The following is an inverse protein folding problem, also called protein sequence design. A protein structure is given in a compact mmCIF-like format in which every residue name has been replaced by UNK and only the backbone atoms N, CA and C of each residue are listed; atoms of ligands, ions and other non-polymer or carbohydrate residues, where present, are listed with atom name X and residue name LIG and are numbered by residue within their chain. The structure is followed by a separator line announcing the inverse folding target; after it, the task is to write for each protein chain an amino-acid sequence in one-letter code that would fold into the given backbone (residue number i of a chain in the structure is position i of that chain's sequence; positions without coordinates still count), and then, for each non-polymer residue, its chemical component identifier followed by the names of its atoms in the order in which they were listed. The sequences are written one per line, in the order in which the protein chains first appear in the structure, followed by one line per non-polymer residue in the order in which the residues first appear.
data_IF_884538943327
#
_entry.id   IF_884538943327
#
_cell.length_a   1.000
_cell.length_b   1.000
_cell.length_c   1.000
_cell.angle_alpha   90.00
_cell.angle_beta   90.00
_cell.angle_gamma   90.00
#
_symmetry.space_group_name_H-M   'P 1'
#
loop_
_entity.id
_entity.type
_entity.pdbx_description
1 polymer ?
#
# COMPACT_ATOMS: atom_id res chain seq x y z
N UNK A 1 -1.75 -19.00 4.91
CA UNK A 1 -0.51 -18.49 4.23
C UNK A 1 -0.10 -19.87 3.30
N UNK A 2 0.16 -21.09 3.43
CA UNK A 2 0.51 -22.05 3.10
C UNK A 2 0.10 -22.31 1.36
N UNK A 3 -0.83 -21.50 0.77
CA UNK A 3 -1.19 -21.40 0.02
C UNK A 3 -2.06 -19.91 -1.02
N UNK A 4 -1.00 -19.13 -0.31
CA UNK A 4 -1.16 -17.74 -0.60
C UNK A 4 -1.11 -17.33 -1.82
N UNK A 5 -1.80 -16.66 -2.58
CA UNK A 5 -1.85 -16.55 -3.72
C UNK A 5 -1.43 -14.58 -4.40
N UNK A 6 -0.31 -14.32 -4.37
CA UNK A 6 -0.16 -12.66 -4.42
C UNK A 6 -0.20 -12.12 -5.35
N UNK A 7 -0.81 -11.19 -5.98
CA UNK A 7 -1.04 -10.57 -7.46
C UNK A 7 0.14 -9.54 -7.71
N UNK A 8 0.81 -9.67 -8.52
CA UNK A 8 2.19 -8.53 -8.89
C UNK A 8 1.21 -7.99 -9.93
N UNK A 9 0.88 -6.81 -10.03
CA UNK A 9 0.13 -6.21 -11.27
C UNK A 9 1.17 -5.01 -11.30
N UNK A 10 2.13 -5.67 -12.85
CA UNK A 10 2.86 -4.73 -13.69
C UNK A 10 4.77 -4.81 -12.84
N UNK A 11 5.28 -3.97 -13.37
CA UNK A 11 6.82 -4.39 -13.72
C UNK A 11 7.02 -4.04 -12.27
N UNK A 12 8.28 -3.99 -11.74
CA UNK A 12 8.75 -3.45 -10.19
C UNK A 12 9.54 -2.42 -10.64
N UNK A 13 9.20 -1.25 -10.05
CA UNK A 13 9.47 0.59 -10.11
C UNK A 13 10.70 0.49 -10.28
N UNK A 14 11.55 1.31 -10.92
CA UNK A 14 12.94 1.35 -11.25
C UNK A 14 13.18 2.03 -10.21
N UNK A 15 13.08 2.90 -9.46
CA UNK A 15 13.53 3.63 -7.83
C UNK A 15 13.70 2.75 -7.15
N UNK A 16 12.79 1.63 -6.70
CA UNK A 16 12.61 0.81 -5.64
C UNK A 16 13.18 -0.14 -5.84
N UNK A 17 14.56 -0.18 -6.40
CA UNK A 17 15.38 -1.54 -6.44
C UNK A 17 15.75 -2.20 -5.15
N UNK A 18 15.06 -1.92 -3.88
CA UNK A 18 15.14 -3.31 -2.79
C UNK A 18 13.65 -3.97 -2.86
N UNK A 19 12.88 -3.62 -3.45
CA UNK A 19 11.76 -4.66 -3.64
C UNK A 19 11.59 -5.73 -4.39
N UNK A 20 12.83 -6.70 -4.20
CA UNK A 20 13.55 -7.98 -4.70
C UNK A 20 13.05 -9.19 -3.83
N UNK A 21 12.92 -10.26 -4.56
CA UNK A 21 12.02 -11.07 -4.10
C UNK A 21 12.43 -12.47 -4.94
N UNK A 22 12.21 -13.56 -4.21
CA UNK A 22 12.36 -15.15 -5.06
C UNK A 22 11.66 -15.39 -4.54
N UNK A 23 10.75 -15.40 -6.12
CA UNK A 23 9.68 -16.45 -6.38
C UNK A 23 10.07 -17.75 -6.16
N UNK A 24 11.02 -18.57 -6.33
CA UNK A 24 11.61 -19.97 -5.72
C UNK A 24 11.29 -20.32 -4.84
N UNK A 25 11.82 -19.20 -3.62
CA UNK A 25 11.53 -19.42 -2.30
C UNK A 25 10.20 -19.51 -1.94
N UNK A 26 9.43 -18.10 -2.37
CA UNK A 26 7.76 -18.00 -2.11
C UNK A 26 7.00 -19.14 -2.75
N UNK A 27 7.77 -20.09 -3.77
CA UNK A 27 6.45 -21.45 -3.97
C UNK A 27 7.16 -21.99 -3.25
N UNK A 28 8.56 -22.36 -2.84
CA UNK A 28 9.07 -23.19 -1.83
C UNK A 28 8.33 -23.41 -0.52
N UNK A 29 7.28 -21.93 -0.21
CA UNK A 29 6.94 -21.95 1.30
C UNK A 29 5.42 -22.23 0.83
N UNK A 30 4.64 -22.55 -0.16
CA UNK A 30 3.16 -22.78 -0.80
C UNK A 30 3.20 -21.50 -0.95
N UNK A 31 3.54 -20.28 -1.20
CA UNK A 31 3.13 -19.55 -2.03
C UNK A 31 3.20 -18.75 -3.28
N UNK A 32 2.02 -18.71 -4.27
CA UNK A 32 2.23 -18.55 -5.35
C UNK A 32 2.27 -17.36 -5.72
N UNK A 33 2.97 -16.37 -6.96
CA UNK A 33 2.93 -15.19 -6.80
C UNK A 33 2.11 -15.24 -8.60
N UNK A 34 1.34 -14.34 -8.76
CA UNK A 34 0.26 -14.15 -10.08
C UNK A 34 0.40 -12.80 -10.16
N UNK A 35 1.48 -13.22 -11.93
CA UNK A 35 1.70 -11.86 -12.99
C UNK A 35 1.15 -11.27 -14.18
N UNK A 36 0.50 -9.85 -13.65
CA UNK A 36 -0.24 -9.22 -14.88
C UNK A 36 0.67 -8.32 -15.27
N UNK A 37 0.83 -7.63 -16.60
CA UNK A 37 1.32 -6.59 -17.47
C UNK A 37 0.42 -5.35 -17.13
N UNK A 38 1.50 -4.35 -16.68
CA UNK A 38 0.53 -3.15 -16.36
C UNK A 38 -0.81 -2.76 -17.72
N UNK A 39 0.02 -2.95 -18.78
CA UNK A 39 -1.01 -2.46 -19.98
C UNK A 39 -2.11 -3.42 -20.14
N UNK A 40 -2.25 -4.47 -19.91
CA UNK A 40 -3.28 -5.29 -19.93
C UNK A 40 -4.36 -5.19 -18.60
N UNK A 41 -4.08 -4.85 -17.77
CA UNK A 41 -4.65 -3.92 -16.48
C UNK A 41 -5.50 -2.53 -17.05
N UNK A 42 -4.25 -1.77 -17.91
CA UNK A 42 -4.80 -0.55 -18.17
C UNK A 42 -5.66 -0.89 -19.81
N UNK A 43 -5.57 -1.47 -20.10
CA UNK A 43 -6.60 -2.75 -21.16
C UNK A 43 -8.06 -2.72 -21.07
N UNK A 44 -7.71 -2.95 -20.21
CA UNK A 44 -8.81 -3.65 -18.86
C UNK A 44 -9.84 -2.65 -18.70
N UNK A 45 -9.21 -1.92 -18.15
CA UNK A 45 -9.67 -0.13 -17.29
C UNK A 45 -10.73 0.46 -18.63
N UNK A 46 -10.01 0.54 -19.89
CA UNK A 46 -10.15 1.18 -20.67
C UNK A 46 -11.08 0.04 -21.15
N UNK A 47 -11.58 -0.78 -21.57
CA UNK A 47 -13.19 -1.32 -21.90
C UNK A 47 -14.37 -1.61 -21.19
N UNK A 48 -14.09 -1.32 -19.52
CA UNK A 48 -14.85 -0.62 -18.92
C UNK A 48 -15.92 0.47 -19.66
N UNK A 49 -17.15 0.10 -20.08
CA UNK A 49 -17.72 0.80 -20.35
C UNK A 49 -18.88 2.09 -19.59
N UNK A 50 -19.13 3.06 -19.63
CA UNK A 50 -19.56 4.02 -18.91
C UNK A 50 -21.02 3.92 -18.14
N UNK A 51 -21.59 3.35 -18.64
CA UNK A 51 -23.04 2.38 -17.96
C UNK A 51 -22.80 1.50 -17.08
N UNK A 52 -22.16 0.76 -17.28
CA UNK A 52 -21.73 -0.20 -17.20
C UNK A 52 -21.94 -0.39 -15.28
N UNK A 53 -22.67 -1.02 -14.73
CA UNK A 53 -24.09 -1.28 -13.24
C UNK A 53 -22.66 -1.23 -12.43
N UNK A 54 -21.36 -2.08 -12.38
CA UNK A 54 -20.46 -2.08 -11.42
C UNK A 54 -19.43 -0.94 -11.42
N UNK A 55 -19.55 0.07 -12.55
CA UNK A 55 -18.67 1.27 -12.63
C UNK A 55 -19.56 2.10 -11.73
N UNK A 56 -21.08 2.19 -11.92
CA UNK A 56 -22.00 3.46 -11.11
C UNK A 56 -21.71 2.91 -9.36
N UNK A 57 -21.33 1.34 -9.28
CA UNK A 57 -21.49 1.16 -7.69
C UNK A 57 -19.57 1.81 -7.23
N UNK A 58 -18.71 1.03 -8.08
CA UNK A 58 -17.53 1.78 -7.77
C UNK A 58 -17.08 3.12 -7.54
N UNK A 59 -18.06 4.00 -8.34
CA UNK A 59 -18.23 5.48 -7.94
C UNK A 59 -18.83 5.27 -7.03
N UNK A 60 -19.71 4.95 -6.42
CA UNK A 60 -20.82 5.35 -5.54
C UNK A 60 -19.24 5.12 -4.15
N UNK A 61 -19.17 3.64 -4.25
CA UNK A 61 -18.25 3.68 -2.99
C UNK A 61 -17.30 4.52 -2.89
N UNK A 62 -16.58 4.92 -3.85
CA UNK A 62 -15.98 5.93 -3.76
C UNK A 62 -15.85 7.01 -3.14
N UNK A 63 -16.91 7.97 -3.64
CA UNK A 63 -17.88 8.66 -2.80
C UNK A 63 -17.89 8.53 -1.54
N UNK A 64 -18.29 7.48 -0.42
CA UNK A 64 -18.69 7.55 0.22
C UNK A 64 -17.58 7.20 1.01
N UNK A 65 -16.44 6.75 0.63
CA UNK A 65 -15.19 6.23 1.20
C UNK A 65 -14.43 7.37 2.09
N UNK A 66 -14.62 8.35 1.01
CA UNK A 66 -13.82 9.70 1.62
C UNK A 66 -14.57 11.41 0.93
N UNK A 67 -14.21 12.79 1.43
CA UNK A 67 -14.11 13.73 1.14
C UNK A 67 -13.27 13.56 -0.67
N UNK A 68 -14.06 14.24 -1.33
CA UNK A 68 -13.43 14.31 -2.72
C UNK A 68 -13.55 16.03 -2.23
N UNK A 69 -12.39 17.06 -3.03
CA UNK A 69 -12.70 18.24 -3.32
C UNK A 69 -13.43 18.90 -4.21
N UNK A 70 -13.66 20.25 -4.23
CA UNK A 70 -15.01 20.44 -5.26
C UNK A 70 -13.80 20.65 -6.82
N UNK A 71 -12.80 20.95 -6.56
CA UNK A 71 -12.11 21.02 -8.02
C UNK A 71 -11.22 19.58 -8.48
N UNK A 72 -11.58 18.57 -7.89
CA UNK A 72 -10.99 17.36 -8.75
C UNK A 72 -12.18 17.21 -9.54
N UNK A 73 -11.85 16.66 -11.06
CA UNK A 73 -12.81 16.53 -12.12
C UNK A 73 -13.42 15.53 -11.88
N UNK A 74 -14.69 15.52 -12.34
CA UNK A 74 -15.84 13.87 -11.90
C UNK A 74 -14.91 12.91 -13.22
N UNK A 75 -14.19 13.26 -14.44
CA UNK A 75 -13.44 12.49 -15.03
C UNK A 75 -11.73 11.59 -14.33
N UNK A 76 -11.49 12.49 -13.38
CA UNK A 76 -10.52 11.97 -12.75
C UNK A 76 -11.10 10.80 -11.57
N UNK A 77 -11.84 10.85 -11.08
CA UNK A 77 -12.95 9.87 -10.70
C UNK A 77 -13.32 8.84 -11.10
N UNK A 78 -13.45 9.36 -12.35
CA UNK A 78 -14.02 8.39 -13.35
C UNK A 78 -13.17 7.64 -13.95
N UNK A 79 -11.97 7.09 -14.11
CA UNK A 79 -10.46 6.69 -14.46
C UNK A 79 -10.06 6.05 -13.33
N UNK A 80 -10.13 6.73 -11.99
CA UNK A 80 -9.75 5.69 -10.62
C UNK A 80 -11.23 4.73 -10.74
N UNK A 81 -11.89 4.84 -11.06
CA UNK A 81 -13.10 3.56 -10.65
C UNK A 81 -13.02 2.41 -11.79
N UNK A 82 -12.98 3.47 -13.10
CA UNK A 82 -12.51 2.22 -13.87
C UNK A 82 -11.01 1.19 -13.67
N UNK A 83 -10.03 2.14 -13.01
CA UNK A 83 -8.92 1.48 -12.70
C UNK A 83 -9.07 0.34 -11.61
N UNK A 84 -10.03 0.78 -10.50
CA UNK A 84 -10.48 -0.08 -9.42
C UNK A 84 -11.07 -1.24 -9.52
N UNK A 85 -12.45 -1.13 -10.97
CA UNK A 85 -13.09 -2.31 -10.95
C UNK A 85 -11.83 -3.16 -11.63
N UNK A 86 -11.33 -3.12 -12.59
CA UNK A 86 -10.54 -3.80 -13.20
C UNK A 86 -9.29 -4.62 -12.27
N UNK A 87 -8.75 -3.99 -11.23
CA UNK A 87 -8.02 -4.84 -10.34
C UNK A 87 -8.59 -5.77 -9.61
N UNK A 88 -9.97 -5.30 -9.00
CA UNK A 88 -10.93 -5.81 -8.53
C UNK A 88 -11.28 -7.07 -9.16
N UNK A 89 -11.58 -6.63 -10.12
CA UNK A 89 -12.31 -8.12 -11.05
C UNK A 89 -10.79 -8.83 -11.69
N UNK A 90 -9.87 -8.87 -11.40
CA UNK A 90 -8.47 -9.24 -12.04
C UNK A 90 -8.60 -10.32 -10.28
N UNK A 91 -8.42 -9.43 -9.53
CA UNK A 91 -7.98 -10.47 -8.26
C UNK A 91 -8.65 -11.02 -8.03
N UNK A 92 -10.28 -10.86 -7.76
CA UNK A 92 -11.10 -12.02 -7.94
C UNK A 92 -10.94 -13.20 -8.97
N UNK A 93 -10.97 -13.03 -9.79
CA UNK A 93 -10.81 -14.25 -11.35
C UNK A 93 -9.37 -15.08 -10.99
N UNK A 94 -7.99 -14.43 -10.32
CA UNK A 94 -7.30 -15.03 -9.93
C UNK A 94 -7.19 -15.79 -9.09
N UNK A 95 -8.42 -15.53 -8.10
CA UNK A 95 -8.00 -16.10 -6.53
C UNK A 95 -6.87 -15.46 -6.02
N UNK A 96 -6.81 -13.93 -5.95
CA UNK A 96 -5.71 -13.41 -4.94
C UNK A 96 -6.11 -12.93 -3.62
N UNK A 97 -4.86 -13.45 -2.86
CA UNK A 97 -5.40 -12.75 -1.49
C UNK A 97 -4.85 -11.76 -0.87
N UNK A 98 -3.88 -11.28 -1.67
CA UNK A 98 -3.30 -9.96 -1.58
C UNK A 98 -2.57 -9.39 -3.20
N UNK A 99 -2.19 -8.06 -3.09
CA UNK A 99 -1.63 -7.89 -3.99
C UNK A 99 -0.55 -6.61 -4.21
N UNK A 100 0.46 -6.49 -4.87
CA UNK A 100 1.10 -5.16 -5.08
C UNK A 100 1.31 -4.98 -6.38
N UNK A 101 1.28 -3.49 -6.68
CA UNK A 101 0.80 -2.85 -8.04
C UNK A 101 2.09 -2.07 -7.81
N UNK A 102 2.11 -1.57 -9.63
CA UNK A 102 2.82 -0.92 -9.91
C UNK A 102 2.62 0.56 -9.92
N UNK A 103 2.53 1.46 -8.94
CA UNK A 103 1.96 2.62 -8.67
C UNK A 103 2.85 3.57 -9.35
N UNK A 104 4.49 3.40 -9.26
CA UNK A 104 5.44 4.35 -9.83
C UNK A 104 6.13 4.13 -11.07
N UNK A 105 6.00 4.77 -12.10
CA UNK A 105 4.87 6.07 -12.35
C UNK A 105 4.10 5.81 -13.66
N UNK A 106 4.50 4.56 -14.20
CA UNK A 106 3.81 4.58 -15.50
C UNK A 106 1.99 4.57 -15.57
N UNK A 107 1.23 4.14 -14.44
CA UNK A 107 0.08 4.08 -14.11
C UNK A 107 -0.83 5.71 -14.21
N UNK A 108 0.64 6.76 -13.14
CA UNK A 108 0.33 8.50 -13.69
C UNK A 108 0.40 8.85 -14.89
N UNK A 109 1.23 8.37 -15.85
CA UNK A 109 1.79 8.72 -17.21
C UNK A 109 1.38 8.05 -17.98
N UNK A 110 0.61 6.97 -18.16
CA UNK A 110 -0.01 6.62 -19.24
C UNK A 110 -1.76 6.31 -18.82
N UNK A 111 -2.44 6.21 -17.94
CA UNK A 111 -3.24 6.28 -17.87
C UNK A 111 -4.45 7.18 -16.63
N UNK A 112 -3.40 7.93 -15.98
CA UNK A 112 -3.66 9.42 -15.34
C UNK A 112 -4.51 8.92 -14.30
N UNK A 113 -4.42 8.07 -13.22
CA UNK A 113 -4.48 8.30 -11.55
C UNK A 113 -3.18 7.72 -11.11
N UNK A 114 -3.41 7.40 -9.34
CA UNK A 114 -2.78 7.22 -8.45
C UNK A 114 -3.66 5.80 -7.82
N UNK A 115 -2.82 4.73 -7.52
CA UNK A 115 -3.06 3.17 -7.05
C UNK A 115 -3.94 3.64 -5.49
N UNK A 116 -3.53 4.40 -4.87
CA UNK A 116 -3.60 4.28 -3.18
C UNK A 116 -5.05 3.73 -2.78
N UNK A 117 -5.98 5.25 -3.72
CA UNK A 117 -7.32 4.77 -3.04
C UNK A 117 -7.50 3.02 -3.22
N UNK A 118 -7.65 2.98 -4.44
CA UNK A 118 -8.07 1.14 -5.05
C UNK A 118 -7.86 0.34 -4.04
N UNK A 119 -5.99 0.99 -3.47
CA UNK A 119 -5.78 -0.49 -2.72
C UNK A 119 -5.68 -0.19 -1.36
N UNK A 120 -6.43 1.35 -1.11
CA UNK A 120 -6.76 2.08 0.61
C UNK A 120 -8.38 1.07 0.92
N UNK A 121 -9.18 0.81 0.06
CA UNK A 121 -10.52 0.14 0.08
C UNK A 121 -10.06 -1.61 -0.13
N UNK A 122 -9.07 -1.87 -0.48
CA UNK A 122 -8.85 -3.31 -0.96
C UNK A 122 -8.47 -3.58 0.66
N UNK A 123 -7.71 -2.83 1.31
CA UNK A 123 -6.89 -3.56 2.42
C UNK A 123 -8.24 -2.94 3.76
N UNK A 124 -8.98 -2.21 3.49
CA UNK A 124 -9.74 -2.33 3.92
C UNK A 124 -11.14 -3.15 4.07
N UNK A 125 -11.16 -3.50 2.99
CA UNK A 125 -11.65 -5.25 3.00
C UNK A 125 -11.10 -6.22 3.05
N UNK A 126 -9.83 -6.22 4.14
CA UNK A 126 -9.01 -7.28 4.55
C UNK A 126 -8.32 -7.80 3.23
N UNK A 127 -8.02 -6.81 2.08
CA UNK A 127 -7.67 -7.82 0.98
C UNK A 127 -6.22 -6.76 0.76
N UNK A 128 -5.17 -6.73 1.51
CA UNK A 128 -4.18 -6.17 1.67
C UNK A 128 -3.82 -5.81 0.11
N UNK A 129 -2.98 -4.71 -0.24
CA UNK A 129 -2.37 -4.36 -1.47
C UNK A 129 -1.70 -2.69 -1.20
N UNK A 130 -0.51 -3.53 -1.79
CA UNK A 130 1.08 -2.33 -1.29
C UNK A 130 1.23 -2.47 -2.65
N UNK A 131 2.11 -1.35 -2.52
CA UNK A 131 2.70 0.07 -3.63
C UNK A 131 4.28 -0.55 -3.92
N UNK A 132 4.55 -0.41 -4.97
CA UNK A 132 5.79 -0.23 -5.61
C UNK A 132 6.17 -1.68 -6.08
N UNK A 133 4.97 -2.54 -6.06
CA UNK A 133 4.93 -4.31 -6.53
C UNK A 133 5.91 -4.68 -5.39
N UNK A 134 5.91 -4.48 -4.37
CA UNK A 134 6.50 -4.91 -2.88
C UNK A 134 5.62 -6.21 -2.87
N UNK A 135 5.57 -7.19 -3.00
CA UNK A 135 5.46 -8.27 -3.00
C UNK A 135 5.44 -9.24 -1.90
N UNK A 136 6.95 -8.80 -1.02
CA UNK A 136 7.20 -8.82 -0.19
C UNK A 136 6.51 -8.80 1.62
N UNK A 137 6.49 -6.71 0.65
CA UNK A 137 5.39 -6.32 1.59
C UNK A 137 3.99 -6.67 1.77
N UNK A 138 3.09 -6.97 0.44
CA UNK A 138 1.87 -8.00 0.51
C UNK A 138 1.99 -8.68 1.45
N UNK A 139 2.73 -9.61 1.05
CA UNK A 139 2.78 -10.70 1.94
C UNK A 139 2.90 -10.36 3.65
N UNK A 140 3.58 -9.68 3.96
CA UNK A 140 3.73 -9.23 5.38
C UNK A 140 2.22 -8.68 5.78
N UNK A 141 1.39 -7.45 4.83
CA UNK A 141 0.79 -7.14 5.41
C UNK A 141 -0.52 -8.33 5.33
N UNK A 142 -0.62 -9.23 4.56
CA UNK A 142 -1.41 -10.50 4.52
C UNK A 142 -1.25 -10.99 6.06
N UNK A 143 -0.22 -11.54 6.50
CA UNK A 143 0.56 -12.11 7.35
C UNK A 143 -0.60 -11.32 8.65
N UNK A 144 -0.28 -10.29 8.98
CA UNK A 144 -0.82 -9.21 9.67
C UNK A 144 -2.46 -8.68 9.63
N UNK A 145 -2.74 -9.67 8.88
CA UNK A 145 -4.11 -9.46 8.45
C UNK A 145 -5.09 -10.77 8.89
N UNK A 146 -4.30 -11.61 8.64
CA UNK A 146 -4.68 -13.26 9.21
C UNK A 146 -4.74 -12.93 10.41
N UNK A 147 -3.59 -12.87 11.08
CA UNK A 147 -2.85 -12.68 12.81
C UNK A 147 -4.11 -12.14 13.55
N UNK A 148 -4.21 -10.91 12.99
CA UNK A 148 -5.09 -9.70 13.64
C UNK A 148 -6.91 -9.88 13.72
N UNK A 149 -6.92 -10.52 11.99
CA UNK A 149 -8.56 -9.85 11.49
C UNK A 149 -8.78 -8.58 11.18
N UNK A 150 -7.95 -7.90 11.25
CA UNK A 150 -7.57 -6.38 10.99
C UNK A 150 -7.15 -5.96 9.66
N UNK A 151 -7.34 -4.61 9.05
CA UNK A 151 -6.66 -4.09 8.12
C UNK A 151 -5.74 -3.80 8.19
N UNK A 152 -4.23 -4.31 7.99
CA UNK A 152 -2.59 -3.80 7.66
C UNK A 152 -2.33 -2.79 6.78
N UNK A 153 -1.76 -2.12 6.86
CA UNK A 153 -1.25 -1.16 6.08
C UNK A 153 0.68 -1.20 5.44
N UNK A 154 1.09 -0.94 4.26
CA UNK A 154 2.17 -0.56 4.41
C UNK A 154 2.44 1.15 4.20
N UNK A 155 3.87 1.21 4.93
CA UNK A 155 4.65 2.30 5.53
C UNK A 155 6.40 2.31 5.42
N UNK A 156 6.63 3.42 4.82
CA UNK A 156 8.24 3.78 4.92
C UNK A 156 8.72 3.50 6.63
N UNK A 157 9.81 3.33 6.85
CA UNK A 157 10.69 3.80 7.71
C UNK A 157 11.65 5.35 7.54
N UNK A 158 10.72 6.03 7.46
CA UNK A 158 10.98 7.53 5.87
C UNK A 158 12.20 8.68 6.92
N UNK A 159 11.81 8.96 8.18
CA UNK A 159 12.31 9.83 8.80
C UNK A 159 12.62 9.74 10.53
N UNK A 160 13.56 10.20 11.02
CA UNK A 160 13.87 10.24 12.17
C UNK A 160 12.63 11.99 12.62
N UNK A 161 12.05 11.44 13.72
CA UNK A 161 11.83 12.60 14.76
C UNK A 161 12.42 13.91 15.44
N UNK A 162 12.74 14.58 14.76
CA UNK A 162 13.31 15.44 15.52
C UNK A 162 14.77 14.62 15.69
N UNK A 163 14.55 15.26 17.16
CA UNK A 163 16.39 14.92 18.42
C UNK A 163 15.39 13.48 19.12
N UNK A 164 14.24 13.22 18.69
CA UNK A 164 13.53 11.73 19.86
C UNK A 164 14.48 10.18 19.09
N UNK A 165 14.82 9.53 19.94
CA UNK A 165 15.41 8.45 19.61
C UNK A 165 14.65 7.82 19.56
N UNK A 166 13.36 7.35 19.96
CA UNK A 166 12.49 6.16 19.88
C UNK A 166 11.52 6.81 18.99
N UNK A 167 11.36 8.09 18.22
CA UNK A 167 10.17 8.55 17.23
C UNK A 167 10.55 7.76 16.13
N UNK A 168 9.66 7.79 14.84
CA UNK A 168 9.50 8.25 13.35
C UNK A 168 8.87 8.66 12.69
N UNK A 169 9.07 8.96 11.89
CA UNK A 169 7.92 9.56 10.76
C UNK A 169 7.83 8.50 9.84
N UNK A 170 6.72 7.81 9.95
CA UNK A 170 6.48 6.75 9.05
C UNK A 170 5.59 7.59 7.55
N UNK A 171 5.74 7.34 6.54
CA UNK A 171 4.26 7.78 5.48
C UNK A 171 4.57 6.76 4.26
N UNK A 172 3.66 6.73 3.58
CA UNK A 172 3.21 6.30 2.36
C UNK A 172 2.69 6.95 1.44
N UNK A 173 2.22 6.59 0.29
CA UNK A 173 2.02 7.27 -0.70
C UNK A 173 0.38 7.59 -0.46
N UNK A 174 -0.16 6.93 0.68
CA UNK A 174 -1.65 7.44 0.86
C UNK A 174 -2.51 6.53 0.75
N UNK A 175 -2.12 5.14 0.79
CA UNK A 175 -2.86 3.63 0.61
C UNK A 175 -3.15 3.25 1.54
N UNK A 176 -3.17 3.92 3.01
CA UNK A 176 -3.72 3.28 4.14
C UNK A 176 -4.74 3.16 4.04
N UNK A 177 -5.89 1.89 4.96
CA UNK A 177 -7.22 1.73 5.11
C UNK A 177 -7.57 2.77 5.48
N UNK A 178 -8.83 3.51 5.69
CA UNK A 178 -9.48 4.58 5.95
C UNK A 178 -9.63 4.65 7.73
N UNK A 179 -9.63 2.73 7.96
CA UNK A 179 -9.98 2.74 9.68
C UNK A 179 -8.57 3.21 9.98
N UNK A 180 -7.37 3.44 9.62
CA UNK A 180 -6.44 4.29 10.39
C UNK A 180 -6.39 5.33 10.53
N UNK A 181 -7.04 6.54 10.07
CA UNK A 181 -7.62 7.80 9.84
C UNK A 181 -8.22 8.18 10.61
N UNK A 182 -9.16 7.75 11.44
CA UNK A 182 -9.93 8.15 12.46
C UNK A 182 -11.32 8.83 11.97
N UNK A 183 -11.00 9.81 11.03
CA UNK A 183 -12.31 10.54 10.25
C UNK A 183 -12.16 9.98 8.43
N UNK A 184 -13.28 10.97 8.52
CA UNK A 184 -13.44 10.52 6.87
C UNK A 184 -12.55 11.25 6.10
N UNK A 185 -11.51 10.20 5.25
CA UNK A 185 -10.03 10.91 4.59
C UNK A 185 -10.29 11.86 3.62
N UNK A 186 -9.71 12.41 3.19
CA UNK A 186 -9.82 13.38 2.17
C UNK A 186 -9.09 12.43 1.01
N UNK A 187 -9.97 12.44 -0.26
CA UNK A 187 -9.47 11.77 -1.55
C UNK A 187 -8.97 12.87 -2.38
N UNK A 188 -7.97 12.91 -2.71
CA UNK A 188 -7.11 14.21 -3.47
C UNK A 188 -6.21 13.59 -4.41
N UNK A 189 -5.31 14.81 -4.99
CA UNK A 189 -4.79 14.03 -5.86
C UNK A 189 -2.75 14.10 -4.75
N UNK A 190 -2.22 12.63 -5.24
CA UNK A 190 -1.00 12.40 -5.01
C UNK A 190 0.38 13.95 -4.99
N UNK A 191 0.49 14.30 -3.76
CA UNK A 191 1.44 15.50 -4.06
C UNK A 191 2.41 14.93 -4.25
N UNK A 192 3.54 13.87 -3.64
CA UNK A 192 5.19 13.83 -4.21
C UNK A 192 5.03 13.36 -6.15
N UNK A 193 3.81 13.16 -6.66
CA UNK A 193 4.27 12.87 -8.50
C UNK A 193 3.54 14.32 -8.33
N UNK A 194 2.15 15.08 -8.34
CA UNK A 194 1.46 15.65 -9.05
C UNK A 194 2.76 16.91 -8.85
N UNK A 195 3.42 17.35 -8.37
CA UNK A 195 4.26 18.51 -8.83
C UNK A 195 5.17 17.98 -9.27
N UNK A 196 5.69 17.36 -10.26
CA UNK A 196 6.69 16.70 -10.74
C UNK A 196 5.63 16.08 -12.29
N UNK A 197 4.93 15.64 -12.12
CA UNK A 197 4.16 15.06 -13.38
C UNK A 197 3.02 15.78 -14.48
N UNK A 198 2.48 17.00 -12.88
CA UNK A 198 1.15 17.10 -12.82
C UNK A 198 -0.26 16.82 -12.26
N UNK A 199 -0.71 17.43 -11.24
CA UNK A 199 -1.64 16.84 -10.29
C UNK A 199 -2.86 16.34 -10.92
N UNK A 200 -3.07 16.69 -12.16
CA UNK A 200 -4.74 15.83 -12.71
C UNK A 200 -4.14 14.73 -13.11
N UNK A 201 -3.12 13.96 -13.23
CA UNK A 201 -2.39 12.57 -13.53
C UNK A 201 -2.30 12.02 -12.27
N UNK A 202 -2.78 12.45 -10.97
CA UNK A 202 -2.14 11.90 -9.66
C UNK A 202 -3.39 11.91 -8.91
N UNK A 203 -4.68 11.92 -8.97
CA UNK A 203 -5.98 11.41 -8.50
C UNK A 203 -6.11 10.17 -7.80
N UNK A 204 -5.91 10.28 -6.64
CA UNK A 204 -6.39 9.11 -5.56
C UNK A 204 -5.63 8.60 -4.67
N UNK A 205 -4.68 9.80 -4.00
CA UNK A 205 -4.10 9.49 -2.71
C UNK A 205 -5.52 9.73 -1.69
N UNK A 206 -5.14 8.88 -0.65
CA UNK A 206 -6.32 8.70 0.69
C UNK A 206 -5.05 9.48 1.80
N UNK A 207 -5.92 10.97 2.22
CA UNK A 207 -5.12 11.56 3.02
C UNK A 207 -5.33 11.76 4.06
N UNK A 208 -4.59 12.12 4.73
CA UNK A 208 -5.11 11.97 6.80
C UNK A 208 -3.98 11.74 7.55
N UNK A 209 -3.78 11.95 8.93
CA UNK A 209 -3.30 11.60 9.81
C UNK A 209 -3.40 10.21 10.17
N UNK A 210 -2.64 9.26 10.81
CA UNK A 210 -3.04 8.09 11.58
C UNK A 210 -3.23 8.59 12.50
N UNK A 211 -4.27 7.75 13.45
CA UNK A 211 -4.97 7.80 14.60
C UNK A 211 -3.81 6.83 15.55
N UNK A 212 -3.58 7.51 16.88
CA UNK A 212 -2.61 7.23 18.07
C UNK A 212 -3.43 5.99 18.56
N UNK A 213 -2.17 4.87 19.02
CA UNK A 213 -2.75 4.08 19.32
C UNK A 213 -1.86 2.81 19.30
N UNK A 214 -1.75 1.15 19.53
CA UNK A 214 -0.74 0.25 19.36
C UNK A 214 -0.88 0.21 18.47
N UNK A 215 0.24 -0.54 18.05
CA UNK A 215 0.41 -1.64 16.54
C UNK A 215 1.44 -2.49 16.97
N UNK A 216 1.37 -3.28 15.67
CA UNK A 216 2.35 -4.30 15.79
C UNK A 216 2.85 -3.83 14.05
N UNK A 217 4.42 -4.39 13.82
CA UNK A 217 4.86 -3.93 12.63
C UNK A 217 5.67 -5.29 12.28
N UNK A 218 5.96 -5.75 11.03
CA UNK A 218 6.43 -7.06 10.29
C UNK A 218 6.85 -6.58 8.82
N UNK A 219 7.96 -7.17 9.01
CA UNK A 219 8.18 -7.06 7.16
C UNK A 219 8.98 -8.72 7.02
N UNK A 220 8.58 -9.41 5.95
CA UNK A 220 9.16 -11.10 5.23
C UNK A 220 10.07 -9.88 4.60
N UNK A 221 11.21 -10.42 3.92
CA UNK A 221 11.74 -10.22 2.54
C UNK A 221 12.37 -11.67 2.72
N UNK A 222 13.34 -12.29 1.26
CA UNK A 222 14.05 -12.85 0.76
C UNK A 222 15.62 -12.81 0.44
N UNK A 223 16.19 -13.90 1.80
CA UNK A 223 17.82 -13.42 1.58
C UNK A 223 17.98 -14.91 0.49
N UNK A 224 18.42 -14.47 -1.04
CA UNK A 224 18.77 -14.94 -1.66
C UNK A 224 20.21 -15.66 -2.23
N UNK A 225 20.83 -14.77 -1.12
CA UNK A 225 22.48 -15.47 -1.15
C UNK A 225 22.34 -16.85 -0.24
N UNK A 226 21.56 -16.64 0.87
CA UNK A 226 21.57 -17.63 1.91
C UNK A 226 20.30 -18.66 1.39
N UNK A 227 19.35 -18.57 0.20
CA UNK A 227 18.33 -19.39 0.17
C UNK A 227 17.55 -19.33 1.28
N UNK A 228 16.76 -18.71 2.02
CA UNK A 228 16.27 -18.29 3.19
C UNK A 228 15.47 -17.08 2.34
N UNK A 229 14.18 -17.45 3.24
CA UNK A 229 13.20 -16.39 3.91
C UNK A 229 13.63 -15.69 5.02
N UNK A 230 13.38 -14.33 5.87
CA UNK A 230 13.89 -13.49 7.09
C UNK A 230 12.76 -12.91 7.20
N UNK A 231 12.54 -12.71 8.52
CA UNK A 231 11.78 -11.44 9.03
C UNK A 231 12.09 -11.01 10.27
N UNK A 232 11.83 -9.44 10.53
CA UNK A 232 11.32 -9.26 11.46
C UNK A 232 10.25 -8.83 12.03
N UNK A 233 9.94 -8.63 13.17
CA UNK A 233 8.95 -8.28 14.00
C UNK A 233 8.67 -7.58 15.06
N UNK A 234 7.63 -6.85 15.72
CA UNK A 234 7.76 -5.97 16.93
C UNK A 234 6.38 -4.97 17.09
N UNK A 235 6.53 -4.59 17.99
CA UNK A 235 5.40 -3.74 18.39
C UNK A 235 5.69 -2.23 18.90
N UNK A 236 5.08 -1.41 19.63
CA UNK A 236 5.26 -0.14 19.29
C UNK A 236 3.66 0.40 19.39
N UNK A 237 3.91 2.34 19.30
CA UNK A 237 2.66 2.60 19.15
C UNK A 237 2.40 4.11 17.78
N UNK A 238 1.37 4.10 17.46
CA UNK A 238 1.02 4.80 16.38
C UNK A 238 0.91 6.08 17.31
N UNK A 239 1.28 7.38 17.47
CA UNK A 239 1.49 8.80 18.75
C UNK A 239 0.92 9.81 17.83
N UNK A 240 0.30 10.88 18.61
CA UNK A 240 -0.26 12.12 18.27
C UNK A 240 0.65 13.13 18.16
N UNK A 241 1.79 12.80 18.34
CA UNK A 241 2.72 13.94 17.56
C UNK A 241 2.68 14.63 16.32
N UNK A 242 2.49 15.94 16.66
CA UNK A 242 1.90 16.55 15.20
C UNK A 242 3.50 16.53 13.99
N UNK A 243 3.06 16.62 12.92
CA UNK A 243 3.75 16.91 11.93
C UNK A 243 3.57 17.20 10.63
N UNK A 244 4.11 18.18 10.04
CA UNK A 244 3.49 19.08 9.27
C UNK A 244 3.88 18.76 7.86
N UNK A 245 3.32 17.65 7.29
CA UNK A 245 3.43 16.98 5.79
C UNK A 245 2.06 16.96 5.39
N UNK A 246 1.90 16.63 3.84
CA UNK A 246 0.75 16.48 3.82
C UNK A 246 0.83 14.62 3.20
N UNK A 247 -0.49 14.08 2.84
CA UNK A 247 -0.18 12.66 2.26
C UNK A 247 -0.88 11.79 3.95
N UNK A 248 -0.31 10.54 3.88
CA UNK A 248 -0.82 9.81 5.08
C UNK A 248 0.46 9.36 6.04
N UNK A 249 0.23 10.30 7.05
CA UNK A 249 1.25 10.36 8.00
C UNK A 249 1.04 9.52 9.41
N UNK A 250 2.12 9.01 9.79
CA UNK A 250 2.12 8.18 11.05
C UNK A 250 3.14 8.84 11.96
N UNK A 251 3.03 9.34 12.76
CA UNK A 251 4.17 9.41 13.83
C UNK A 251 4.42 7.88 14.96
N UNK A 252 5.29 7.22 14.85
CA UNK A 252 5.31 6.13 15.49
C UNK A 252 6.88 6.03 16.71
N UNK A 253 6.13 5.38 17.94
CA UNK A 253 7.51 5.20 18.54
C UNK A 253 7.34 3.58 18.86
N UNK A 254 9.02 3.20 18.95
CA UNK A 254 9.00 1.83 18.96
C UNK A 254 10.58 1.98 19.93
N UNK A 255 10.17 1.24 20.97
CA UNK A 255 11.33 1.20 22.31
C UNK A 255 12.49 0.36 21.09
N UNK A 256 13.88 1.31 21.69
CA UNK A 256 14.84 0.98 21.32
C UNK A 256 14.86 1.21 19.45
N UNK A 257 13.90 1.87 19.06
CA UNK A 257 14.29 2.12 17.37
C UNK A 257 15.88 1.86 16.55
N UNK A 258 16.55 2.70 17.60
CA UNK A 258 18.13 3.04 16.77
C UNK A 258 18.57 1.58 16.25
N UNK A 259 18.60 0.67 17.45
CA UNK A 259 19.17 -0.40 17.77
C UNK A 259 17.99 -1.46 16.37
N UNK A 260 16.50 -1.52 16.19
CA UNK A 260 16.02 -1.72 15.23
C UNK A 260 16.45 -1.29 13.90
N UNK A 261 16.69 -0.12 13.52
CA UNK A 261 17.23 0.39 12.35
C UNK A 261 18.55 0.05 12.01
N UNK A 262 19.19 -0.29 12.53
CA UNK A 262 20.96 -0.51 12.82
C UNK A 262 20.45 -2.34 12.31
N UNK A 263 19.80 -2.68 12.84
CA UNK A 263 19.14 -4.61 12.89
C UNK A 263 18.69 -4.40 10.82
N UNK A 264 17.28 -3.34 10.78
CA UNK A 264 16.93 -3.49 9.50
C UNK A 264 17.95 -3.50 8.03
N UNK A 265 19.07 -2.44 8.73
CA UNK A 265 20.19 -1.70 7.42
C UNK A 265 21.54 -2.95 7.45
N UNK A 266 21.75 -3.22 8.60
CA UNK A 266 22.72 -4.38 8.60
C UNK A 266 21.80 -6.09 7.81
N UNK A 267 20.86 -6.25 7.85
CA UNK A 267 20.69 -7.41 7.72
C UNK A 267 20.04 -7.35 6.52
N UNK A 268 20.23 -5.86 5.77
CA UNK A 268 19.71 -5.70 4.15
C UNK A 268 18.17 -6.00 4.27
N UNK A 269 17.07 -5.64 5.23
CA UNK A 269 15.48 -5.78 4.57
C UNK A 269 15.47 -3.90 4.10
N UNK A 270 14.49 -3.79 3.38
CA UNK A 270 13.68 -2.90 2.40
C UNK A 270 13.26 -2.00 3.88
N UNK A 271 12.87 -0.75 3.44
CA UNK A 271 12.47 0.49 3.78
C UNK A 271 10.77 0.47 4.63
N UNK A 272 10.16 -0.41 3.34
CA UNK A 272 8.67 -0.52 3.74
C UNK A 272 8.81 -1.49 4.72
N UNK A 273 7.46 -1.25 5.51
CA UNK A 273 7.26 -2.11 6.71
C UNK A 273 5.65 -2.37 6.55
N UNK A 274 5.10 -3.64 7.08
CA UNK A 274 4.05 -4.07 7.27
C UNK A 274 3.27 -3.11 8.85
N UNK A 275 1.92 -2.46 8.91
CA UNK A 275 1.60 -2.34 10.48
C UNK A 275 0.32 -2.93 10.36
N UNK A 276 0.10 -2.93 11.45
CA UNK A 276 -1.66 -3.19 12.06
C UNK A 276 -2.16 -2.59 13.77
N UNK A 277 -3.24 -2.20 13.64
CA UNK A 277 -3.46 -1.84 14.64
C UNK A 277 -3.83 -2.68 15.78
N UNK A 278 -3.35 -2.55 16.97
CA UNK A 278 -3.29 -3.58 18.02
C UNK A 278 -1.83 -3.89 18.64
N UNK A 279 -1.12 -5.18 19.46
CA UNK A 279 -0.77 -6.01 20.03
C UNK A 279 -0.69 -7.35 19.59
N UNK A 280 -0.12 -7.56 18.15
CA UNK A 280 -0.86 -9.07 17.66
C UNK A 280 0.66 -9.94 17.61
N UNK A 281 2.36 -9.25 18.17
CA UNK A 281 3.02 -10.00 17.66
C UNK A 281 3.29 -11.61 18.34
#
# INVERSE_FOLDING_TARGET
MRSARIGAIGARTGPFQTMRFSEKLLQAAGITVVTVDLSEMMGAAEAVGDDDADLKAALARIHAYGRIPAHIRPAQVMKQAKWTLAVNRWIEENECDASAIQCWRSLQDNWGCATCLTMSMMGENLMPSACEVDVMGAISMYALTLASGAPAAILDWNNNYADREDLCVCTHCGNYPKSFLGETPEISELDVLGETIGREKCFGAVKGKVQPGDMTFFRLSSDDRNGTLKAYLGEGEFTDDPFGMDGGIAVTRVAGLRRLMQFVTRNGFEHHVAMVRGHHA
#
